data_IF_864782380938
#
_entry.id   IF_864782380938
#
_cell.length_a   1.000
_cell.length_b   1.000
_cell.length_c   1.000
_cell.angle_alpha   90.00
_cell.angle_beta   90.00
_cell.angle_gamma   90.00
#
_symmetry.space_group_name_H-M   'P 1'
#
loop_
_entity.id
_entity.type
_entity.pdbx_description
1 polymer ?
#
# COMPACT_ATOMS: atom_id res chain seq x y z
N UNK A 1 -17.23 24.90 -23.24
CA UNK A 1 -15.62 24.49 -22.93
C UNK A 1 -15.58 23.94 -21.73
N UNK A 2 -15.54 22.45 -21.94
CA UNK A 2 -15.65 22.14 -20.65
C UNK A 2 -13.98 21.63 -20.15
N UNK A 3 -13.69 22.17 -19.39
CA UNK A 3 -12.48 21.63 -18.87
C UNK A 3 -11.96 20.27 -18.24
N UNK A 4 -11.21 20.20 -19.08
CA UNK A 4 -10.63 18.79 -18.70
C UNK A 4 -9.91 19.16 -17.66
N UNK A 5 -9.85 18.74 -16.05
CA UNK A 5 -9.22 18.87 -15.11
C UNK A 5 -8.31 17.32 -15.54
N UNK A 6 -7.29 17.70 -15.86
CA UNK A 6 -5.99 16.23 -15.60
C UNK A 6 -5.67 16.59 -14.42
N UNK A 7 -6.42 15.55 -13.89
CA UNK A 7 -6.37 15.10 -12.20
C UNK A 7 -5.37 14.66 -12.28
N UNK A 8 -4.26 14.86 -11.87
CA UNK A 8 -2.76 14.47 -11.06
C UNK A 8 -2.97 13.27 -10.27
N UNK A 9 -3.73 12.37 -10.57
CA UNK A 9 -4.08 11.37 -9.71
C UNK A 9 -3.00 9.99 -9.36
N UNK A 10 -2.84 10.07 -8.08
CA UNK A 10 -2.00 8.50 -7.92
C UNK A 10 -2.99 7.26 -7.96
N UNK A 11 -2.57 5.99 -7.77
CA UNK A 11 -2.89 4.65 -7.74
C UNK A 11 -2.63 3.95 -6.68
N UNK A 12 -3.32 4.06 -5.41
CA UNK A 12 -3.18 3.25 -4.42
C UNK A 12 -3.80 1.95 -4.54
N UNK A 13 -2.96 0.89 -4.41
CA UNK A 13 -3.29 -0.36 -4.10
C UNK A 13 -3.37 -1.01 -2.54
N UNK A 14 -4.57 -1.14 -2.29
CA UNK A 14 -4.58 -1.45 -0.83
C UNK A 14 -4.75 -2.99 -0.03
N UNK A 15 -3.82 -3.88 0.46
CA UNK A 15 -4.11 -4.71 1.36
C UNK A 15 -4.08 -4.90 2.33
N UNK A 16 -5.00 -6.48 2.74
CA UNK A 16 -5.43 -6.55 4.03
C UNK A 16 -6.18 -6.22 4.99
N UNK A 17 -6.00 -5.59 5.73
CA UNK A 17 -6.72 -4.67 6.79
C UNK A 17 -7.09 -3.04 5.94
N UNK A 18 -6.00 -2.77 5.20
CA UNK A 18 -6.18 -1.25 4.60
C UNK A 18 -7.45 -1.65 3.61
N UNK A 19 -7.81 -2.52 2.92
CA UNK A 19 -8.74 -2.67 1.72
C UNK A 19 -10.19 -1.69 2.60
N UNK A 20 -9.93 -1.55 3.88
CA UNK A 20 -11.35 -0.73 4.14
C UNK A 20 -11.57 1.08 3.75
N UNK A 21 -10.40 1.29 3.00
CA UNK A 21 -9.88 2.45 3.15
C UNK A 21 -10.46 2.83 1.49
N UNK A 22 -10.74 1.96 0.78
CA UNK A 22 -11.28 1.40 -0.60
C UNK A 22 -13.07 1.46 -0.76
N UNK A 23 -13.38 2.22 -1.87
CA UNK A 23 -14.57 1.81 -2.11
C UNK A 23 -15.10 0.44 -2.17
N UNK A 24 -14.37 -0.36 -2.52
CA UNK A 24 -14.18 -2.19 -2.93
C UNK A 24 -13.52 -2.61 -1.85
N UNK A 25 -13.65 -2.98 -0.93
CA UNK A 25 -13.31 -3.41 0.29
C UNK A 25 -13.43 -5.22 0.39
N UNK A 26 -14.08 -5.97 -0.63
CA UNK A 26 -13.86 -7.54 -0.47
C UNK A 26 -12.56 -8.08 -0.71
N UNK A 27 -12.45 -8.87 -0.52
CA UNK A 27 -10.78 -10.02 -0.71
C UNK A 27 -10.64 -10.27 -2.00
N UNK A 28 -11.80 -10.53 -2.87
CA UNK A 28 -11.90 -10.11 -4.23
C UNK A 28 -11.76 -9.06 -5.61
N UNK A 29 -11.94 -7.94 -4.71
CA UNK A 29 -11.84 -7.16 -5.39
C UNK A 29 -10.75 -6.40 -5.75
N UNK A 30 -10.49 -5.47 -6.83
CA UNK A 30 -9.47 -4.27 -6.37
C UNK A 30 -9.27 -3.03 -5.55
N UNK A 31 -9.10 -2.72 -4.49
CA UNK A 31 -9.43 -2.18 -3.19
C UNK A 31 -8.30 -1.03 -3.82
N UNK A 32 -8.68 -0.31 -4.55
CA UNK A 32 -7.75 0.78 -5.56
C UNK A 32 -8.27 1.99 -4.58
N UNK A 33 -7.78 2.98 -4.20
CA UNK A 33 -7.93 4.40 -3.59
C UNK A 33 -7.08 5.32 -4.55
N UNK A 34 -7.97 6.53 -5.16
CA UNK A 34 -7.62 7.15 -6.50
C UNK A 34 -7.29 9.21 -5.44
N UNK A 35 -5.90 9.30 -5.35
CA UNK A 35 -5.71 10.29 -4.65
C UNK A 35 -5.33 11.30 -5.43
N UNK A 36 -5.10 13.00 -5.20
CA UNK A 36 -4.47 13.96 -5.91
C UNK A 36 -2.66 13.55 -5.21
N UNK A 37 -2.02 13.33 -6.95
CA UNK A 37 -0.90 13.62 -6.28
C UNK A 37 -0.66 15.19 -6.31
N UNK A 38 0.47 15.48 -5.14
CA UNK A 38 1.44 16.63 -4.94
C UNK A 38 3.16 16.27 -5.18
N UNK A 39 3.83 17.37 -5.55
CA UNK A 39 4.99 17.22 -6.06
C UNK A 39 5.31 17.37 -4.97
N UNK A 40 6.62 16.53 -4.94
CA UNK A 40 7.51 16.31 -3.59
C UNK A 40 7.24 15.30 -2.06
N UNK A 41 5.57 14.82 -2.17
CA UNK A 41 4.80 14.28 -1.29
C UNK A 41 5.94 12.93 -1.23
N UNK A 42 6.09 12.72 0.19
CA UNK A 42 6.59 11.04 0.34
C UNK A 42 5.69 10.32 0.67
N UNK A 43 5.86 8.88 0.79
CA UNK A 43 5.36 7.73 0.84
C UNK A 43 4.48 8.05 2.71
N UNK A 44 5.01 8.38 3.40
CA UNK A 44 4.96 9.29 4.62
C UNK A 44 3.94 9.94 4.65
N UNK A 45 4.07 11.00 3.99
CA UNK A 45 2.67 12.16 3.78
C UNK A 45 1.78 11.42 3.30
N UNK A 46 1.61 10.83 1.90
CA UNK A 46 0.26 9.85 1.81
C UNK A 46 -0.02 9.35 2.72
N UNK A 47 0.64 7.91 3.26
CA UNK A 47 -0.26 7.81 4.72
C UNK A 47 -0.64 8.12 5.45
N UNK A 48 -0.41 9.50 6.18
CA UNK A 48 -1.42 10.09 7.21
C UNK A 48 -2.74 10.86 6.27
N UNK A 49 -2.22 11.54 5.36
CA UNK A 49 -3.29 11.45 4.63
C UNK A 49 -4.55 10.87 4.19
N UNK A 50 -4.39 9.64 3.86
CA UNK A 50 -5.25 8.37 4.04
C UNK A 50 -5.92 7.79 5.14
N UNK A 51 -5.21 8.29 6.38
CA UNK A 51 -5.39 7.95 8.28
C UNK A 51 -4.71 6.79 8.23
N UNK A 52 -4.03 6.12 7.27
CA UNK A 52 -2.61 4.59 7.77
C UNK A 52 -1.51 5.40 8.46
N UNK A 53 -1.73 4.76 9.95
CA UNK A 53 -0.23 4.55 10.54
C UNK A 53 0.71 4.06 10.02
N UNK A 54 1.66 5.30 9.80
CA UNK A 54 3.15 4.45 9.18
C UNK A 54 3.81 3.25 9.88
N UNK A 55 3.26 3.13 11.62
CA UNK A 55 4.16 1.82 12.14
C UNK A 55 2.99 0.97 11.97
N UNK A 56 1.97 0.89 11.11
CA UNK A 56 0.89 -0.17 10.95
C UNK A 56 0.93 -0.68 9.64
N UNK A 57 2.35 -0.11 9.07
CA UNK A 57 2.74 -0.67 7.66
C UNK A 57 3.78 -1.55 7.91
N UNK A 58 3.98 -2.81 6.23
CA UNK A 58 4.83 -3.77 6.01
C UNK A 58 5.74 -3.02 4.91
N UNK A 59 5.07 -3.84 3.71
CA UNK A 59 5.97 -3.37 2.79
C UNK A 59 4.95 -2.41 1.35
N UNK A 60 6.09 -1.49 1.27
CA UNK A 60 5.51 -0.78 0.31
C UNK A 60 6.29 -0.69 -0.96
N UNK A 61 5.31 -0.47 -1.98
CA UNK A 61 6.29 -0.42 -3.56
C UNK A 61 5.77 0.92 -4.33
N UNK A 62 6.34 0.88 -4.70
CA UNK A 62 6.12 2.51 -6.04
C UNK A 62 6.64 2.15 -7.08
N UNK A 63 5.29 2.27 -7.67
CA UNK A 63 5.54 1.39 -9.67
C UNK A 63 6.94 0.35 -9.49
N UNK A 64 6.17 -0.51 -8.77
CA UNK A 64 6.27 -2.25 -8.38
C UNK A 64 7.73 -2.29 -8.04
N UNK A 65 8.94 -0.95 -7.77
CA UNK A 65 9.57 -1.17 -6.82
C UNK A 65 9.79 -1.15 -5.27
N UNK A 66 10.26 -1.39 -4.38
CA UNK A 66 10.43 -1.51 -3.44
C UNK A 66 11.16 -0.09 -2.38
N UNK A 67 10.02 0.74 -1.91
CA UNK A 67 9.82 1.78 -1.61
C UNK A 67 10.22 1.78 0.38
N UNK A 68 10.65 3.02 0.26
CA UNK A 68 10.89 3.16 1.95
C UNK A 68 9.52 4.41 2.39
N UNK A 69 9.44 4.90 3.33
CA UNK A 69 8.43 5.75 4.00
C UNK A 69 8.67 7.16 3.82
N UNK A 70 10.09 7.04 3.19
CA UNK A 70 10.90 8.68 3.16
C UNK A 70 10.99 8.90 1.64
N UNK A 71 10.42 7.82 0.75
CA UNK A 71 10.99 7.99 -0.94
C UNK A 71 9.64 8.69 -1.43
N UNK A 72 10.06 9.39 -2.00
CA UNK A 72 9.49 10.59 -2.67
C UNK A 72 8.47 9.76 -4.27
N UNK A 73 7.61 10.31 -3.95
CA UNK A 73 6.11 9.86 -4.85
C UNK A 73 6.51 10.71 -6.36
N UNK A 74 7.06 9.72 -7.56
CA UNK A 74 7.94 10.38 -8.46
C UNK A 74 7.27 11.31 -9.79
N UNK A 75 6.09 10.71 -9.46
CA UNK A 75 5.37 11.41 -10.41
C UNK A 75 3.25 11.24 -10.19
N UNK A 76 2.55 12.30 -11.09
CA UNK A 76 1.44 11.73 -11.27
C UNK A 76 0.98 10.32 -11.88
N UNK A 77 0.56 9.98 -11.56
CA UNK A 77 0.04 8.08 -12.62
C UNK A 77 0.36 7.53 -11.50
N UNK A 78 2.04 7.41 -10.73
CA UNK A 78 2.20 6.73 -9.88
C UNK A 78 1.64 5.72 -8.74
N UNK A 79 1.73 4.65 -9.34
CA UNK A 79 1.27 3.35 -8.44
C UNK A 79 2.04 2.76 -7.34
N UNK A 80 1.13 2.99 -6.13
CA UNK A 80 1.39 2.80 -4.87
C UNK A 80 0.68 1.46 -4.04
N UNK A 81 1.73 0.44 -3.89
CA UNK A 81 0.81 -1.13 -3.24
C UNK A 81 1.36 -0.82 -1.78
N UNK A 82 0.53 -0.39 -0.82
CA UNK A 82 0.49 -0.79 0.41
C UNK A 82 -0.09 -1.88 1.42
N UNK A 83 0.80 -2.88 2.11
CA UNK A 83 0.81 -3.84 2.59
C UNK A 83 0.90 -3.73 4.04
N UNK A 84 0.34 -4.30 5.23
CA UNK A 84 0.25 -3.97 6.42
C UNK A 84 1.55 -4.74 7.25
N UNK A 85 1.88 -4.09 8.55
CA UNK A 85 2.80 -4.92 9.50
C UNK A 85 2.52 -6.68 8.96
N UNK A 86 3.80 -7.27 9.06
CA UNK A 86 2.96 -8.49 8.73
C UNK A 86 2.98 -9.32 7.56
N UNK A 87 2.38 -8.84 6.59
CA UNK A 87 2.19 -9.28 4.91
C UNK A 87 3.56 -9.14 4.27
N UNK A 88 4.53 -10.18 4.21
CA UNK A 88 5.11 -10.40 3.46
C UNK A 88 4.90 -10.64 1.93
N UNK A 89 5.77 -10.16 0.94
CA UNK A 89 5.79 -11.05 -0.49
C UNK A 89 6.22 -12.15 -0.71
N UNK A 90 5.39 -12.96 -1.48
CA UNK A 90 5.97 -14.81 -1.63
C UNK A 90 6.90 -14.58 -2.82
N UNK A 91 7.52 -15.84 -2.56
CA UNK A 91 8.58 -15.76 -3.67
C UNK A 91 9.30 -14.90 -4.71
N UNK A 92 9.09 -14.25 -5.79
CA UNK A 92 9.51 -13.68 -6.35
C UNK A 92 9.27 -11.95 -6.07
N UNK A 93 8.52 -11.65 -5.14
CA UNK A 93 8.72 -10.32 -4.27
C UNK A 93 9.62 -10.41 -3.30
N UNK A 94 9.74 -11.51 -2.88
CA UNK A 94 11.42 -11.34 -1.78
C UNK A 94 12.61 -11.21 -2.31
N UNK A 95 12.38 -11.85 -4.01
CA UNK A 95 13.92 -11.75 -4.81
C UNK A 95 14.00 -10.41 -5.05
N UNK A 96 12.89 -9.53 -5.21
CA UNK A 96 12.82 -7.70 -5.64
C UNK A 96 13.61 -7.24 -4.41
N UNK A 97 13.94 -7.68 -3.37
CA UNK A 97 14.74 -7.62 -2.26
C UNK A 97 16.12 -7.96 -1.87
N UNK A 98 16.68 -9.22 -2.62
CA UNK A 98 17.70 -9.60 -2.79
C UNK A 98 17.97 -10.40 -1.62
N UNK A 99 17.14 -11.48 -1.59
CA UNK A 99 17.33 -12.93 -0.73
C UNK A 99 17.35 -13.22 1.05
N UNK A 100 17.29 -11.88 1.42
CA UNK A 100 17.47 -11.71 2.66
C UNK A 100 16.63 -12.04 3.94
N UNK A 101 15.06 -12.14 3.25
CA UNK A 101 14.04 -12.79 4.27
C UNK A 101 13.55 -13.50 3.62
N UNK A 102 14.40 -14.62 3.09
CA UNK A 102 14.08 -16.40 2.76
C UNK A 102 14.52 -16.93 4.27
N UNK A 103 15.22 -16.34 5.09
CA UNK A 103 15.92 -17.09 6.17
C UNK A 103 14.91 -16.57 7.43
N UNK A 104 14.42 -15.59 7.17
CA UNK A 104 13.58 -14.64 8.42
C UNK A 104 12.26 -15.05 8.38
N UNK A 105 11.96 -15.81 9.78
CA UNK A 105 10.55 -16.33 10.61
C UNK A 105 9.70 -14.52 10.82
N UNK A 106 8.64 -14.31 9.86
CA UNK A 106 8.12 -13.55 10.10
C UNK A 106 7.26 -13.64 11.56
N UNK A 107 6.72 -12.68 12.39
CA UNK A 107 5.82 -12.70 13.38
C UNK A 107 4.46 -12.95 12.56
N UNK A 108 3.98 -13.79 13.34
CA UNK A 108 2.28 -14.17 12.82
C UNK A 108 1.77 -12.74 13.48
N UNK A 109 0.90 -12.05 12.69
CA UNK A 109 -0.05 -11.72 13.05
C UNK A 109 -1.52 -12.42 12.81
N UNK A 110 -2.26 -11.89 13.63
CA UNK A 110 -4.09 -12.34 13.23
C UNK A 110 -5.13 -11.69 12.24
N UNK A 111 -4.65 -11.82 11.62
CA UNK A 111 -5.34 -11.47 10.09
C UNK A 111 -6.39 -11.16 9.99
N UNK A 112 -7.06 -12.64 10.64
CA UNK A 112 -8.39 -12.95 10.06
C UNK A 112 -9.17 -13.16 11.95
N UNK A 113 -9.62 -12.60 12.51
CA UNK A 113 -10.17 -12.59 14.07
C UNK A 113 -11.07 -13.83 13.30
N UNK A 114 -11.22 -15.13 13.76
CA UNK A 114 -12.37 -15.98 14.64
C UNK A 114 -13.40 -14.92 14.45
N UNK A 115 -14.59 -14.30 14.04
CA UNK A 115 -15.62 -13.95 14.88
C UNK A 115 -15.77 -14.91 15.52
N UNK A 116 -16.11 -14.62 17.15
CA UNK A 116 -16.44 -15.31 18.16
C UNK A 116 -18.30 -15.69 17.82
N UNK A 117 -18.12 -17.06 18.03
CA UNK A 117 -19.74 -17.45 17.56
C UNK A 117 -20.04 -16.66 18.67
N UNK A 118 -21.33 -15.68 19.18
CA UNK A 118 -22.15 -15.81 20.33
C UNK A 118 -23.35 -17.12 20.24
#
# INVERSE_FOLDING_TARGET
MLLKFNYTMLDIHLFGKFRKFSENSRPTDNSTLKLQYHEGETVKELLVKIGIEPNNVGELLVNFAVAELDTVIPREDSRISIFPTGMVLLCGGQHLKGHGNITKKVKSTKYYAKPEIQ
#
